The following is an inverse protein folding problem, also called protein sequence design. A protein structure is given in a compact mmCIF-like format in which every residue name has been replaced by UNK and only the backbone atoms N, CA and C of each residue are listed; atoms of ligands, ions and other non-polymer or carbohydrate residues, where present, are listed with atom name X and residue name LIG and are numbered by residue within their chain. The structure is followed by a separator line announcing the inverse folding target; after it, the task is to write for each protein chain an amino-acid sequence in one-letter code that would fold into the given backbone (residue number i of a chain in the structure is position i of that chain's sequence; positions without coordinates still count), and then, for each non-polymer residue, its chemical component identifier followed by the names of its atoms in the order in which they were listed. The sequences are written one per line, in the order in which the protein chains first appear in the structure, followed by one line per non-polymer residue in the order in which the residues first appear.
data_IF_211412671243
#
_entry.id   IF_211412671243
#
_cell.length_a   1.000
_cell.length_b   1.000
_cell.length_c   1.000
_cell.angle_alpha   90.00
_cell.angle_beta   90.00
_cell.angle_gamma   90.00
#
_symmetry.space_group_name_H-M   'P 1'
#
loop_
_entity.id
_entity.type
_entity.pdbx_description
1 polymer ?
#
# COMPACT_ATOMS: atom_id res chain seq x y z
N UNK A 1 -15.08 -9.99 -4.07
CA UNK A 1 -14.20 -10.25 -3.93
C UNK A 1 -13.22 -9.27 -3.36
N UNK A 2 -12.23 -8.28 -4.18
CA UNK A 2 -11.69 -7.42 -3.46
C UNK A 2 -11.50 -6.61 -2.24
N UNK A 3 -12.79 -6.35 -2.22
CA UNK A 3 -13.66 -5.91 -0.89
C UNK A 3 -13.23 -6.04 0.24
N UNK A 4 -13.31 -7.47 0.69
CA UNK A 4 -13.04 -8.29 1.77
C UNK A 4 -11.65 -8.53 2.21
N UNK A 5 -10.74 -8.70 0.85
CA UNK A 5 -9.45 -8.79 1.34
C UNK A 5 -8.77 -7.22 1.33
N UNK A 6 -9.74 -6.23 0.57
CA UNK A 6 -9.15 -4.63 1.01
C UNK A 6 -9.64 -4.30 3.22
N UNK A 7 -10.55 -4.85 3.78
CA UNK A 7 -10.92 -4.44 4.57
C UNK A 7 -9.97 -5.20 5.38
N UNK A 8 -9.83 -6.37 5.08
CA UNK A 8 -8.58 -7.59 6.19
C UNK A 8 -7.16 -6.88 6.22
N UNK A 9 -6.89 -6.75 4.96
CA UNK A 9 -5.61 -6.25 4.87
C UNK A 9 -5.57 -4.66 5.14
N UNK A 10 -6.07 -4.23 4.94
CA UNK A 10 -6.78 -2.23 4.54
C UNK A 10 -7.67 -2.10 5.43
N UNK A 11 -7.78 -2.23 6.50
CA UNK A 11 -9.17 -1.74 7.31
C UNK A 11 -9.25 0.16 7.16
N UNK A 12 -10.44 0.31 7.41
CA UNK A 12 -11.12 1.87 7.48
C UNK A 12 -10.24 2.62 8.39
N UNK A 13 -9.66 2.34 9.12
CA UNK A 13 -8.83 3.04 10.15
C UNK A 13 -7.69 3.16 9.01
N UNK A 14 -6.94 1.93 9.05
CA UNK A 14 -5.61 2.10 8.32
C UNK A 14 -5.82 2.86 6.59
N UNK A 15 -6.65 2.94 5.90
CA UNK A 15 -6.55 3.46 4.50
C UNK A 15 -7.40 4.81 5.25
N UNK A 16 -7.86 5.41 6.13
CA UNK A 16 -7.63 7.11 6.65
C UNK A 16 -6.59 7.40 6.95
N UNK A 17 -5.77 6.69 6.92
CA UNK A 17 -4.27 7.35 7.32
C UNK A 17 -3.40 7.44 6.09
N UNK A 18 -3.83 6.22 5.42
CA UNK A 18 -2.78 6.27 4.16
C UNK A 18 -3.06 7.25 2.90
N UNK A 19 -4.47 7.27 2.88
CA UNK A 19 -5.78 8.12 1.99
C UNK A 19 -4.68 9.39 1.56
N UNK A 20 -4.82 10.24 2.43
CA UNK A 20 -4.10 11.34 2.87
C UNK A 20 -2.51 11.80 2.48
N UNK A 21 -1.56 10.59 2.46
CA UNK A 21 -0.47 10.70 2.73
C UNK A 21 -0.09 10.18 0.94
N UNK A 22 -0.90 8.79 0.24
CA UNK A 22 -0.90 8.94 -1.38
C UNK A 22 -0.30 10.31 -1.74
N UNK A 23 0.50 9.93 -2.72
CA UNK A 23 1.20 11.09 -3.57
C UNK A 23 -0.62 10.98 -4.39
N UNK A 24 -0.80 12.02 -4.80
CA UNK A 24 -2.16 12.25 -5.90
C UNK A 24 -2.03 11.61 -6.97
N UNK A 25 -2.79 11.10 -8.08
CA UNK A 25 -2.23 10.34 -9.02
C UNK A 25 -2.17 11.47 -10.11
N UNK A 26 -1.42 12.24 -10.44
CA UNK A 26 -2.02 12.74 -11.99
C UNK A 26 -2.18 11.84 -12.94
N UNK A 27 -3.15 12.14 -13.76
CA UNK A 27 -3.16 11.10 -14.84
C UNK A 27 -2.37 11.93 -15.90
N UNK A 28 -1.81 11.00 -16.92
CA UNK A 28 -0.43 11.29 -17.59
C UNK A 28 -1.41 12.12 -18.48
N UNK A 29 -0.85 13.63 -19.12
CA UNK A 29 -1.79 14.39 -19.80
C UNK A 29 -1.77 13.88 -21.59
N UNK A 30 -1.24 12.84 -21.68
CA UNK A 30 -1.27 11.84 -23.18
C UNK A 30 -2.53 10.68 -22.66
N UNK A 31 -3.74 11.44 -23.06
CA UNK A 31 -5.01 10.55 -22.66
C UNK A 31 -4.82 9.06 -23.33
N UNK A 32 -4.91 8.58 -22.39
CA UNK A 32 -4.62 6.75 -23.02
C UNK A 32 -4.31 6.27 -21.50
N UNK A 33 -4.52 6.40 -20.50
CA UNK A 33 -4.29 5.70 -19.13
C UNK A 33 -5.83 4.87 -18.97
N UNK A 34 -6.00 3.16 -18.45
CA UNK A 34 -6.82 2.70 -18.24
C UNK A 34 -7.84 3.73 -17.12
N UNK A 35 -9.12 2.94 -16.47
CA UNK A 35 -9.86 3.89 -15.60
C UNK A 35 -9.27 4.30 -14.22
N UNK A 36 -9.08 5.36 -13.66
CA UNK A 36 -8.31 5.66 -12.34
C UNK A 36 -8.51 4.28 -11.53
N UNK A 37 -7.58 3.45 -11.35
CA UNK A 37 -7.63 2.27 -10.70
C UNK A 37 -7.67 2.93 -9.28
N UNK A 38 -9.14 2.21 -8.60
CA UNK A 38 -9.35 2.67 -6.75
C UNK A 38 -7.74 2.46 -6.21
N UNK A 39 -7.45 3.55 -5.31
CA UNK A 39 -5.93 3.95 -5.01
C UNK A 39 -5.98 2.76 -3.43
N UNK A 40 -7.05 2.72 -3.00
CA UNK A 40 -7.20 1.59 -1.89
C UNK A 40 -6.97 0.12 -2.85
N UNK A 41 -7.54 -0.52 -3.53
CA UNK A 41 -6.94 -1.98 -4.25
C UNK A 41 -5.93 -1.58 -4.51
N UNK A 42 -5.23 -0.66 -5.20
CA UNK A 42 -3.40 -0.94 -5.25
C UNK A 42 -2.72 -0.98 -4.18
N UNK A 43 -3.08 -0.06 -2.98
CA UNK A 43 -2.77 -0.37 -1.90
C UNK A 43 -2.60 -1.74 -0.86
N UNK A 44 -3.97 -2.30 -1.21
CA UNK A 44 -4.26 -3.61 -1.09
C UNK A 44 -3.42 -4.31 -1.65
N UNK A 45 -3.18 -4.45 -3.01
CA UNK A 45 -2.22 -5.16 -3.86
C UNK A 45 -0.53 -5.30 -3.48
N UNK A 46 0.19 -3.88 -2.98
CA UNK A 46 0.86 -3.96 -2.65
C UNK A 46 1.01 -4.53 -1.07
N UNK A 47 0.50 -4.05 0.06
CA UNK A 47 0.10 -4.32 0.84
C UNK A 47 0.12 -5.94 1.17
N UNK A 48 -0.21 -6.53 0.36
CA UNK A 48 -0.48 -8.27 0.15
C UNK A 48 1.09 -8.73 -0.81
N UNK A 49 1.72 -8.23 -1.26
CA UNK A 49 3.02 -8.52 -1.84
C UNK A 49 4.29 -8.67 -0.77
N UNK A 50 4.02 -7.53 -0.17
CA UNK A 50 5.20 -6.74 0.76
C UNK A 50 4.78 -7.76 2.14
N UNK A 51 3.35 -8.30 2.75
CA UNK A 51 3.37 -8.98 3.49
C UNK A 51 3.52 -10.59 3.57
N UNK A 52 3.05 -10.99 2.58
CA UNK A 52 3.51 -12.66 1.54
C UNK A 52 4.44 -13.13 1.23
N UNK A 53 5.77 -11.87 1.02
CA UNK A 53 6.65 -12.27 0.51
C UNK A 53 7.24 -12.63 -0.58
N UNK A 54 5.81 -12.53 -1.67
CA UNK A 54 5.36 -13.19 -3.27
C UNK A 54 6.31 -12.13 -3.64
N UNK A 55 6.69 -12.56 -5.18
CA UNK A 55 7.24 -11.96 -6.48
C UNK A 55 6.59 -11.01 -6.76
N UNK A 56 5.91 -9.92 -7.21
CA UNK A 56 5.21 -9.12 -8.43
C UNK A 56 4.79 -9.90 -8.90
N UNK A 57 5.74 -10.98 -9.90
CA UNK A 57 4.57 -11.84 -11.06
C UNK A 57 3.71 -13.05 -10.48
N UNK A 58 3.60 -12.64 -9.05
CA UNK A 58 2.84 -14.13 -8.45
C UNK A 58 1.64 -12.57 -7.59
N UNK A 59 1.08 -11.73 -7.73
CA UNK A 59 -0.25 -11.12 -7.56
C UNK A 59 -0.75 -11.69 -8.18
N UNK A 60 -1.94 -12.28 -7.68
CA UNK A 60 -3.27 -13.15 -7.58
C UNK A 60 -4.43 -11.77 -8.46
N UNK A 61 -4.73 -12.21 -9.40
CA UNK A 61 -5.30 -11.60 -10.42
C UNK A 61 -6.56 -10.81 -10.17
N UNK A 62 -7.22 -11.92 -8.87
CA UNK A 62 -8.35 -11.06 -8.19
C UNK A 62 -8.61 -9.85 -7.43
N UNK A 63 -7.38 -9.06 -7.01
CA UNK A 63 -7.03 -8.06 -6.81
C UNK A 63 -7.62 -6.80 -7.98
N UNK A 64 -7.42 -7.29 -9.53
CA UNK A 64 -7.59 -6.41 -10.59
C UNK A 64 -6.56 -5.42 -10.71
N UNK A 65 -5.64 -5.69 -10.50
CA UNK A 65 -4.04 -5.00 -10.30
C UNK A 65 -3.45 -5.86 -10.85
N UNK A 66 -2.40 -5.15 -12.66
CA UNK A 66 -1.27 -6.00 -12.82
C UNK A 66 -0.31 -5.44 -12.11
N UNK A 67 0.68 -6.65 -11.96
CA UNK A 67 1.84 -6.58 -11.35
C UNK A 67 3.01 -5.69 -11.92
N UNK A 68 2.63 -5.31 -12.75
CA UNK A 68 3.62 -3.69 -13.45
C UNK A 68 3.01 -2.52 -12.76
N UNK A 69 1.87 -2.82 -12.44
CA UNK A 69 1.29 -1.50 -12.35
C UNK A 69 1.15 -1.47 -10.40
N UNK A 70 0.70 -2.13 -9.53
CA UNK A 70 1.44 -2.62 -8.44
C UNK A 70 2.99 -2.26 -8.19
N UNK A 71 3.98 -2.80 -8.74
CA UNK A 71 5.27 -2.35 -8.66
C UNK A 71 5.49 -0.97 -8.91
N UNK A 72 5.27 -0.52 -9.94
CA UNK A 72 5.66 1.20 -10.42
C UNK A 72 4.89 1.81 -8.82
N UNK A 73 3.41 1.54 -8.53
CA UNK A 73 2.55 2.36 -6.93
C UNK A 73 3.92 2.34 -6.39
N UNK A 74 4.39 1.45 -5.73
CA UNK A 74 5.21 0.95 -4.83
C UNK A 74 6.38 1.97 -5.02
N UNK A 75 7.22 1.32 -6.25
CA UNK A 75 8.10 3.05 -6.33
C UNK A 75 7.68 4.34 -6.25
N UNK A 76 6.58 4.50 -6.45
CA UNK A 76 6.39 6.29 -6.57
C UNK A 76 5.86 6.68 -5.42
N UNK A 77 5.47 5.79 -4.12
CA UNK A 77 5.34 6.13 -2.98
C UNK A 77 6.23 5.69 -2.20
N UNK A 78 7.37 4.63 -2.27
CA UNK A 78 8.35 4.66 -1.84
C UNK A 78 9.44 5.98 -1.89
N UNK A 79 9.68 6.26 -3.18
CA UNK A 79 10.32 7.82 -3.90
C UNK A 79 9.24 8.83 -2.58
N UNK A 80 8.52 8.60 -2.27
CA UNK A 80 7.21 9.92 -1.99
C UNK A 80 7.45 9.56 -0.37
N UNK A 81 8.62 8.15 0.36
CA UNK A 81 8.48 8.51 1.54
C UNK A 81 7.33 8.22 2.52
N UNK A 82 6.36 7.75 1.24
CA UNK A 82 5.39 7.34 2.33
C UNK A 82 5.08 6.12 3.91
N UNK A 83 5.86 5.13 3.16
CA UNK A 83 6.44 4.14 4.14
C UNK A 83 6.97 4.82 5.26
N UNK A 84 7.76 5.81 5.37
CA UNK A 84 8.58 6.62 6.34
C UNK A 84 7.41 7.28 7.34
N UNK A 85 6.43 8.05 6.29
CA UNK A 85 5.34 8.88 6.87
C UNK A 85 4.28 8.69 7.71
N UNK A 86 4.26 6.68 6.83
CA UNK A 86 3.13 6.05 7.44
C UNK A 86 3.39 5.47 9.23
N UNK A 87 5.07 5.16 9.36
CA UNK A 87 5.39 4.50 10.01
C UNK A 87 5.48 5.62 11.64
N UNK A 88 5.86 7.11 11.46
CA UNK A 88 5.62 8.05 11.91
C UNK A 88 3.88 8.78 12.28
N UNK A 89 3.23 8.71 11.34
CA UNK A 89 1.52 8.35 11.80
C UNK A 89 1.36 7.30 12.68
N UNK A 90 1.65 6.23 12.72
CA UNK A 90 1.27 4.86 12.99
C UNK A 90 1.56 5.34 14.61
N UNK A 91 3.03 5.69 14.98
CA UNK A 91 3.81 6.07 16.20
C UNK A 91 2.85 6.81 17.17
N UNK A 92 2.36 7.78 16.13
CA UNK A 92 1.43 9.17 17.08
C UNK A 92 0.20 8.13 17.62
N UNK A 93 -0.15 7.44 17.10
CA UNK A 93 -1.67 7.70 17.19
C UNK A 93 -1.72 5.86 18.55
N UNK A 94 -0.57 5.27 18.13
CA UNK A 94 -0.33 4.45 18.73
C UNK A 94 0.66 4.86 19.71
N UNK A 95 0.10 5.54 20.81
CA UNK A 95 0.58 5.98 22.23
C UNK A 95 1.68 4.47 23.00
N UNK A 96 2.95 5.04 23.56
CA UNK A 96 3.98 4.16 23.67
C UNK A 96 3.28 2.09 24.70
N UNK A 97 2.12 2.31 24.82
CA UNK A 97 1.85 1.15 25.02
C UNK A 97 0.76 0.42 24.10
N UNK A 98 0.12 0.98 22.88
CA UNK A 98 -1.11 0.27 22.06
C UNK A 98 -0.05 -0.87 21.29
N UNK A 99 -0.66 -1.57 21.07
CA UNK A 99 -0.31 -3.15 20.62
C UNK A 99 -0.87 -2.70 19.29
N UNK A 100 -0.09 -1.50 18.64
CA UNK A 100 -0.68 -1.58 17.27
C UNK A 100 0.54 -2.18 16.46
N UNK A 101 0.39 -4.12 16.65
CA UNK A 101 1.34 -4.71 16.49
C UNK A 101 1.33 -4.89 14.46
N UNK A 102 0.42 -4.95 14.26
CA UNK A 102 -0.17 -5.07 12.65
C UNK A 102 0.52 -4.58 11.90
N UNK A 103 0.09 -2.86 12.00
CA UNK A 103 0.18 -1.84 11.02
C UNK A 103 2.35 -1.64 11.14
N UNK A 104 2.79 -1.52 12.69
CA UNK A 104 4.35 -2.10 12.55
C UNK A 104 4.99 -3.56 11.66
N UNK A 105 4.32 -4.24 11.72
CA UNK A 105 4.45 -5.32 10.73
C UNK A 105 4.51 -5.25 9.33
N UNK A 106 3.58 -4.33 8.93
CA UNK A 106 3.21 -4.26 7.41
C UNK A 106 4.65 -3.10 7.38
N UNK A 107 4.85 -1.89 7.89
CA UNK A 107 5.76 -1.08 8.12
C UNK A 107 7.54 -1.84 7.80
N UNK A 108 7.34 -2.70 8.79
CA UNK A 108 8.79 -3.84 9.28
C UNK A 108 9.23 -4.65 7.77
N UNK A 109 8.24 -5.05 7.56
CA UNK A 109 8.02 -5.55 5.87
C UNK A 109 7.89 -5.01 4.95
N UNK A 110 7.70 -3.96 4.38
CA UNK A 110 8.16 -2.73 3.77
C UNK A 110 9.42 -2.69 4.01
N UNK A 111 9.53 -2.12 4.57
CA UNK A 111 11.45 -1.63 5.02
C UNK A 111 12.55 -2.66 4.53
N UNK A 112 12.08 -3.79 5.39
CA UNK A 112 13.23 -5.17 4.85
C UNK A 112 13.30 -5.41 3.76
N UNK A 113 12.23 -5.26 2.45
CA UNK A 113 12.31 -4.98 1.12
C UNK A 113 12.70 -3.36 0.29
N UNK A 114 13.16 -2.49 1.17
CA UNK A 114 13.46 -1.39 0.43
C UNK A 114 15.02 -1.89 0.39
N UNK A 115 15.58 -2.57 1.39
CA UNK A 115 17.10 -2.65 1.37
C UNK A 115 17.59 -4.07 0.73
N UNK A 116 17.09 -4.42 -0.32
CA UNK A 116 16.88 -5.29 -1.12
C UNK A 116 17.66 -5.02 -2.82
#
# INVERSE_FOLDING_TARGET
MVDVLSHRLVPDRLWKLVEPLLPAFLPRPQGGGSAPLDDRTVFTAVVYVLTSGCSWRHLPPEFGVSPATAHRRFRTWDRAGLWQRLHQAAAEQCGPRSEGHWLTMIVRAALARQDR
#
